data_IF_078016232811
#
_entry.id   IF_078016232811
#
_cell.length_a   1.000
_cell.length_b   1.000
_cell.length_c   1.000
_cell.angle_alpha   90.00
_cell.angle_beta   90.00
_cell.angle_gamma   90.00
#
_symmetry.space_group_name_H-M   'P 1'
#
loop_
_entity.id
_entity.type
_entity.pdbx_description
1 polymer ?
#
# COMPACT_ATOMS: atom_id res chain seq x y z
N UNK A 1 7.62 0.12 -21.15
CA UNK A 1 7.06 1.32 -21.23
C UNK A 1 7.52 2.54 -19.93
N UNK A 2 8.02 3.39 -20.49
CA UNK A 2 9.49 4.66 -20.31
C UNK A 2 9.27 5.03 -18.89
N UNK A 3 10.28 4.46 -18.22
CA UNK A 3 10.85 4.92 -17.07
C UNK A 3 11.81 6.19 -17.38
N UNK A 4 11.41 6.71 -19.15
CA UNK A 4 11.88 8.11 -19.17
C UNK A 4 11.64 9.68 -18.46
N UNK A 5 10.28 9.66 -17.44
CA UNK A 5 10.00 10.27 -16.78
C UNK A 5 10.04 10.19 -15.20
N UNK A 6 10.63 11.42 -14.74
CA UNK A 6 10.66 11.14 -13.01
C UNK A 6 8.92 11.25 -12.49
N UNK A 7 8.65 10.74 -11.52
CA UNK A 7 7.05 10.56 -11.19
C UNK A 7 7.24 12.59 -11.01
N UNK A 8 8.08 13.72 -10.22
CA UNK A 8 8.01 14.49 -10.30
C UNK A 8 7.33 15.37 -11.43
N UNK A 9 8.26 14.95 -12.92
CA UNK A 9 7.87 15.32 -14.11
C UNK A 9 6.47 14.83 -14.85
N UNK A 10 6.00 14.05 -14.08
CA UNK A 10 4.23 13.56 -14.30
C UNK A 10 3.22 14.39 -13.57
N UNK A 11 3.64 14.29 -12.03
CA UNK A 11 2.71 15.20 -11.06
C UNK A 11 3.72 16.34 -10.61
N UNK A 12 3.79 17.17 -11.09
CA UNK A 12 4.59 18.75 -10.93
C UNK A 12 3.60 19.51 -9.95
N UNK A 13 2.30 18.96 -9.32
CA UNK A 13 1.71 20.11 -8.84
C UNK A 13 1.71 19.61 -6.89
N UNK A 14 2.56 18.25 -7.00
CA UNK A 14 2.44 17.45 -5.67
C UNK A 14 3.78 17.96 -5.00
N UNK A 15 3.70 18.64 -4.06
CA UNK A 15 5.19 18.79 -3.15
C UNK A 15 5.85 17.16 -2.49
N UNK A 16 5.01 16.40 -2.34
CA UNK A 16 6.03 15.35 -1.77
C UNK A 16 6.27 14.43 -2.95
N UNK A 17 6.04 14.50 -4.24
CA UNK A 17 6.29 13.61 -5.53
C UNK A 17 8.45 13.08 -5.37
N UNK A 18 8.77 14.84 -5.49
CA UNK A 18 10.12 15.04 -5.23
C UNK A 18 10.97 14.05 -3.87
N UNK A 19 10.29 13.92 -2.94
CA UNK A 19 10.66 12.52 -2.21
C UNK A 19 10.84 11.50 -2.66
N UNK A 20 9.32 11.25 -3.04
CA UNK A 20 9.27 9.79 -3.23
C UNK A 20 10.42 9.14 -4.52
N UNK A 21 10.48 10.53 -5.76
CA UNK A 21 11.43 9.94 -6.30
C UNK A 21 12.86 9.51 -5.76
N UNK A 22 13.10 10.54 -5.09
CA UNK A 22 14.28 10.02 -4.32
C UNK A 22 14.49 8.65 -3.67
N UNK A 23 13.60 8.71 -3.10
CA UNK A 23 13.41 7.70 -1.96
C UNK A 23 13.42 6.43 -3.10
N UNK A 24 12.53 6.36 -4.09
CA UNK A 24 13.21 5.18 -4.75
C UNK A 24 14.32 5.01 -5.47
N UNK A 25 14.93 5.68 -5.62
CA UNK A 25 16.26 5.81 -6.30
C UNK A 25 17.21 5.00 -5.41
N UNK A 26 17.11 5.38 -3.87
CA UNK A 26 17.52 4.37 -2.70
C UNK A 26 17.11 3.04 -2.24
N UNK A 27 15.60 2.81 -2.70
CA UNK A 27 15.00 1.89 -2.58
C UNK A 27 15.08 0.30 -2.63
N UNK A 28 15.86 0.42 -3.71
CA UNK A 28 16.28 -0.78 -4.58
C UNK A 28 17.44 -1.25 -3.36
N UNK A 29 18.31 -1.14 -3.01
CA UNK A 29 19.38 -1.50 -2.12
C UNK A 29 18.97 -2.00 -1.02
N UNK A 30 17.99 -2.09 -0.78
CA UNK A 30 17.32 -2.16 1.05
C UNK A 30 16.10 -2.82 0.57
N UNK A 31 16.27 -3.71 1.67
CA UNK A 31 15.11 -4.74 2.35
C UNK A 31 13.45 -4.03 2.19
N UNK A 32 12.56 -5.29 1.98
CA UNK A 32 11.34 -4.51 2.16
C UNK A 32 11.35 -3.89 3.72
N UNK A 33 11.44 -4.39 4.48
CA UNK A 33 11.20 -4.17 5.85
C UNK A 33 12.13 -2.62 6.33
N UNK A 34 13.33 -2.33 5.69
CA UNK A 34 14.12 -1.27 5.78
C UNK A 34 13.70 -0.22 4.96
N UNK A 35 12.63 -0.58 4.00
CA UNK A 35 11.65 0.60 3.06
C UNK A 35 11.24 1.17 3.58
N UNK A 36 9.62 -0.04 4.55
CA UNK A 36 8.70 0.22 5.56
C UNK A 36 9.09 1.28 6.43
N UNK A 37 10.34 0.55 7.21
CA UNK A 37 10.96 1.50 8.75
C UNK A 37 11.42 3.23 8.46
N UNK A 38 11.68 3.53 6.98
CA UNK A 38 12.11 4.62 6.51
C UNK A 38 11.17 5.22 6.27
N UNK A 39 9.62 4.79 5.74
CA UNK A 39 8.43 5.84 5.72
C UNK A 39 7.58 6.12 7.44
N UNK A 40 8.28 5.11 7.83
CA UNK A 40 7.76 5.52 9.62
C UNK A 40 6.81 4.02 10.04
N UNK A 41 6.83 3.02 9.07
CA UNK A 41 5.59 1.69 9.04
C UNK A 41 6.75 0.99 9.80
N UNK A 42 5.96 0.57 11.02
CA UNK A 42 6.93 -0.13 11.99
C UNK A 42 6.41 -1.46 12.11
N UNK A 43 5.09 -1.86 11.55
CA UNK A 43 4.19 -3.19 11.15
C UNK A 43 3.52 -3.06 10.04
N UNK A 44 3.49 -4.44 9.57
CA UNK A 44 2.82 -4.52 8.69
C UNK A 44 1.62 -5.59 8.91
N UNK A 45 0.65 -5.57 8.79
CA UNK A 45 -0.82 -6.76 9.15
C UNK A 45 -1.09 -7.07 6.97
N UNK A 46 -1.40 -8.25 7.29
CA UNK A 46 -2.27 -8.71 6.09
C UNK A 46 -3.64 -8.71 6.89
N UNK A 47 -4.77 -8.41 6.29
CA UNK A 47 -6.48 -8.61 7.29
C UNK A 47 -7.42 -9.21 5.48
N UNK A 48 -8.28 -10.25 6.35
CA UNK A 48 -9.15 -11.02 5.99
C UNK A 48 -10.34 -10.40 5.27
N UNK A 49 -10.61 -9.42 6.14
CA UNK A 49 -12.34 -8.61 5.89
C UNK A 49 -12.03 -7.34 5.22
N UNK A 50 -12.29 -6.90 4.73
CA UNK A 50 -13.06 -5.83 3.68
C UNK A 50 -12.85 -5.61 2.38
N UNK A 51 -13.44 -5.18 1.11
CA UNK A 51 -13.48 -5.12 -0.06
C UNK A 51 -12.29 -4.19 -0.87
N UNK A 52 -11.44 -3.61 0.13
CA UNK A 52 -10.15 -2.78 -0.57
C UNK A 52 -9.15 -2.38 1.01
N UNK A 53 -8.16 -2.46 -0.07
CA UNK A 53 -6.66 -1.78 0.85
C UNK A 53 -6.92 -0.54 1.06
N UNK A 54 -6.32 -0.14 2.33
CA UNK A 54 -6.06 1.03 2.85
C UNK A 54 -5.20 1.13 3.98
N UNK A 55 -4.74 2.35 4.01
CA UNK A 55 -3.67 2.21 4.99
C UNK A 55 -4.30 2.79 6.03
N UNK A 56 -3.82 2.26 7.39
CA UNK A 56 -4.42 2.87 8.78
C UNK A 56 -3.50 2.72 9.83
N UNK A 57 -2.94 4.12 10.46
CA UNK A 57 -2.25 4.18 11.65
C UNK A 57 -2.95 3.74 13.01
N UNK A 58 -3.63 2.64 13.63
CA UNK A 58 -4.40 2.46 14.91
C UNK A 58 -3.04 3.11 15.76
N UNK A 59 -2.05 2.47 15.39
CA UNK A 59 -0.68 2.54 16.90
C UNK A 59 0.40 3.01 15.79
N UNK A 60 0.81 4.37 15.91
CA UNK A 60 2.10 4.44 15.28
C UNK A 60 2.77 3.33 14.29
N UNK A 61 2.38 3.54 12.98
CA UNK A 61 3.70 3.17 12.10
C UNK A 61 2.77 2.00 11.46
N UNK A 62 1.91 1.40 11.59
CA UNK A 62 1.06 -0.17 10.98
C UNK A 62 0.28 0.52 9.25
N UNK A 63 0.95 -0.33 8.59
CA UNK A 63 0.47 -0.75 7.45
C UNK A 63 -0.88 -1.93 7.41
N UNK A 64 -1.70 -1.60 6.69
CA UNK A 64 -2.72 -2.73 6.65
C UNK A 64 -3.20 -2.93 5.35
N UNK A 65 -2.82 -4.08 4.90
CA UNK A 65 -3.26 -4.54 3.11
C UNK A 65 -3.91 -5.29 3.79
N UNK A 66 -5.51 -5.15 2.86
CA UNK A 66 -6.79 -6.43 3.17
C UNK A 66 -7.69 -6.37 1.47
N UNK A 67 -6.86 -7.43 1.28
CA UNK A 67 -7.75 -8.42 0.24
C UNK A 67 -7.49 -9.45 0.41
N UNK A 68 -8.57 -9.52 0.74
CA UNK A 68 -9.59 -11.45 0.85
C UNK A 68 -8.32 -12.21 -0.56
N UNK A 69 -9.20 -11.73 -1.31
CA UNK A 69 -8.85 -12.40 -2.87
C UNK A 69 -7.71 -12.34 -3.17
N UNK A 70 -6.64 -11.67 -3.28
CA UNK A 70 -5.25 -11.61 -3.23
C UNK A 70 -4.56 -12.45 -2.47
N UNK A 71 -4.76 -12.17 -1.16
CA UNK A 71 -3.78 -13.04 0.04
C UNK A 71 -4.26 -14.35 -0.25
N UNK A 72 -5.59 -14.94 -0.26
CA UNK A 72 -5.79 -16.59 -0.66
C UNK A 72 -5.20 -16.63 -1.91
N UNK A 73 -5.04 -16.34 -2.89
CA UNK A 73 -4.50 -16.49 -4.57
C UNK A 73 -3.08 -16.57 -4.19
N UNK A 74 -2.52 -15.51 -3.40
CA UNK A 74 -0.93 -15.92 -3.16
C UNK A 74 -0.44 -16.82 -2.60
N UNK A 75 -1.31 -17.03 -1.54
CA UNK A 75 -1.05 -18.43 -0.69
C UNK A 75 -1.04 -19.77 -1.41
N UNK A 76 -2.42 -19.86 -2.03
CA UNK A 76 -2.69 -21.26 -2.63
C UNK A 76 -1.65 -21.04 -4.16
N UNK A 77 -0.78 -20.25 -4.42
CA UNK A 77 0.22 -20.51 -6.03
C UNK A 77 -0.38 -19.63 -7.11
N UNK A 78 -1.73 -19.38 -6.95
CA UNK A 78 -2.06 -18.37 -7.95
C UNK A 78 -1.10 -17.13 -8.50
N UNK A 79 -1.61 -17.03 -10.15
CA UNK A 79 -0.72 -16.34 -10.62
C UNK A 79 -1.04 -14.80 -10.56
N UNK A 80 -1.80 -14.48 -9.05
CA UNK A 80 -1.98 -13.33 -8.43
C UNK A 80 -1.36 -12.73 -8.03
N UNK A 81 -0.24 -12.95 -7.58
CA UNK A 81 0.78 -12.38 -6.79
C UNK A 81 1.49 -11.38 -6.83
N UNK A 82 1.29 -10.59 -8.12
CA UNK A 82 2.22 -9.57 -8.97
C UNK A 82 1.35 -8.73 -8.84
N UNK A 83 -0.33 -9.11 -8.18
CA UNK A 83 -0.95 -8.19 -7.90
C UNK A 83 -1.34 -7.90 -6.83
N UNK A 84 -0.94 -8.35 -5.87
CA UNK A 84 -0.77 -8.39 -4.47
C UNK A 84 0.27 -7.43 -4.19
N UNK A 85 1.67 -8.09 -5.31
CA UNK A 85 2.88 -6.44 -4.82
C UNK A 85 2.54 -5.65 -5.75
N UNK A 86 1.93 -5.20 -6.03
CA UNK A 86 1.50 -3.99 -7.33
C UNK A 86 0.52 -3.46 -5.90
N UNK A 87 -0.49 -3.67 -5.29
CA UNK A 87 -1.44 -3.07 -4.18
C UNK A 87 -0.61 -2.78 -3.44
N UNK A 88 0.61 -3.87 -2.78
CA UNK A 88 1.34 -3.36 -1.94
C UNK A 88 1.97 -2.20 -2.04
N UNK A 89 2.76 -1.79 -3.16
CA UNK A 89 3.27 -0.94 -3.96
C UNK A 89 2.39 0.16 -3.66
N UNK A 90 1.21 0.08 -3.98
CA UNK A 90 0.35 1.69 -3.93
C UNK A 90 -0.21 1.98 -3.06
N UNK A 91 -0.12 1.57 -1.88
CA UNK A 91 -0.50 1.63 0.01
C UNK A 91 0.48 2.35 0.20
N UNK A 92 2.15 1.53 -0.37
CA UNK A 92 3.36 2.31 0.57
C UNK A 92 3.53 4.30 -0.11
N UNK A 93 2.43 3.98 -1.90
CA UNK A 93 2.69 5.25 -2.50
C UNK A 93 1.68 6.21 -1.53
N UNK A 94 0.53 6.15 -0.91
CA UNK A 94 -0.30 6.24 -0.03
C UNK A 94 -0.08 7.32 1.07
N UNK A 95 1.43 6.99 1.65
CA UNK A 95 2.56 7.11 2.87
C UNK A 95 3.09 8.89 2.59
N UNK A 96 3.09 8.92 0.89
CA UNK A 96 3.89 10.15 0.66
C UNK A 96 3.22 11.52 0.77
N UNK A 97 1.70 11.76 0.50
CA UNK A 97 0.81 12.02 0.97
C UNK A 97 0.18 12.15 2.51
N UNK A 98 0.74 11.63 3.34
CA UNK A 98 -0.13 11.47 4.61
C UNK A 98 1.25 11.92 5.59
N UNK A 99 0.94 12.43 6.43
CA UNK A 99 1.86 12.48 8.10
C UNK A 99 1.04 11.14 8.98
N UNK A 100 2.01 10.32 9.14
CA UNK A 100 1.53 9.12 9.96
C UNK A 100 2.08 9.07 11.02
N UNK A 101 1.93 9.92 11.85
CA UNK A 101 2.48 10.49 13.21
C UNK A 101 1.21 10.45 13.76
N UNK A 102 -0.11 10.63 12.98
CA UNK A 102 -1.47 11.22 13.45
C UNK A 102 -2.42 9.99 13.11
N UNK A 103 -3.37 10.02 14.03
CA UNK A 103 -4.51 8.91 14.06
C UNK A 103 -5.51 9.53 13.63
N UNK A 104 -6.73 9.34 12.90
CA UNK A 104 -6.05 8.52 11.77
C UNK A 104 -4.73 9.60 10.70
N UNK A 105 -4.32 8.96 9.90
CA UNK A 105 -3.39 9.85 8.85
C UNK A 105 -4.03 11.02 8.76
N UNK A 106 -2.66 12.56 8.46
CA UNK A 106 -3.72 13.55 7.62
C UNK A 106 -3.34 13.77 6.50
N UNK A 107 -3.48 14.09 5.32
CA UNK A 107 -3.32 14.29 4.15
C UNK A 107 -1.80 15.23 4.82
N UNK A 108 -0.84 15.34 3.60
CA UNK A 108 0.35 17.08 3.63
C UNK A 108 -0.27 17.50 2.32
N UNK A 109 -0.60 18.56 1.69
CA UNK A 109 -0.69 18.85 0.66
C UNK A 109 -1.47 20.12 0.41
N UNK A 110 -1.97 20.55 -0.65
CA UNK A 110 -3.06 21.54 -1.13
C UNK A 110 -4.55 20.76 -0.94
N UNK A 111 -5.28 21.28 0.02
CA UNK A 111 -6.62 20.60 0.92
C UNK A 111 -6.29 19.07 1.35
N UNK A 112 -7.33 19.17 1.75
CA UNK A 112 -7.80 17.68 2.49
C UNK A 112 -8.63 16.54 1.30
N UNK A 113 -7.52 16.24 0.40
CA UNK A 113 -7.62 14.71 -0.15
C UNK A 113 -7.62 13.32 0.48
N UNK A 114 -8.87 13.56 1.01
CA UNK A 114 -9.06 12.12 1.74
C UNK A 114 -9.36 11.02 0.33
N UNK A 115 -8.64 10.48 0.50
CA UNK A 115 -9.39 8.97 -0.81
C UNK A 115 -9.67 8.07 0.31
N UNK A 116 -10.73 7.85 0.04
CA UNK A 116 -11.93 6.84 1.34
C UNK A 116 -11.59 5.81 0.63
N UNK A 117 -11.22 4.77 1.10
CA UNK A 117 -12.15 3.32 0.42
C UNK A 117 -13.34 3.50 0.40
N UNK A 118 -14.11 3.76 1.50
CA UNK A 118 -15.40 3.67 0.96
C UNK A 118 -16.05 4.98 -0.07
N UNK A 119 -16.38 4.07 -0.70
CA UNK A 119 -17.24 5.06 -1.75
C UNK A 119 -18.91 5.56 -1.54
N UNK A 120 -19.30 5.69 -0.44
CA UNK A 120 -20.23 6.13 -0.13
C UNK A 120 -19.56 7.70 0.81
N UNK A 121 -18.46 8.00 0.85
CA UNK A 121 -17.39 9.27 1.40
C UNK A 121 -16.66 9.54 -0.32
N UNK A 122 -16.57 8.72 -0.45
CA UNK A 122 -16.00 9.31 -2.15
C UNK A 122 -16.79 9.98 -3.32
N UNK A 123 -17.57 11.25 -2.45
CA UNK A 123 -18.62 12.43 -3.28
C UNK A 123 -17.75 11.93 -5.18
N UNK A 124 -18.29 12.13 -6.18
CA UNK A 124 -17.90 12.09 -7.62
C UNK A 124 -16.72 12.55 -7.56
N UNK A 125 -15.67 12.13 -8.04
CA UNK A 125 -14.48 12.30 -9.10
C UNK A 125 -13.96 13.84 -8.45
N UNK A 126 -13.32 14.25 -7.31
CA UNK A 126 -12.19 14.84 -6.52
C UNK A 126 -11.09 14.99 -7.78
N UNK A 127 -11.01 15.59 -8.79
CA UNK A 127 -10.33 15.49 -9.61
C UNK A 127 -8.23 15.08 -8.98
N UNK A 128 -8.49 16.13 -7.63
CA UNK A 128 -7.49 15.83 -7.39
C UNK A 128 -7.34 14.44 -6.66
N UNK A 129 -8.52 13.67 -5.52
CA UNK A 129 -8.33 12.36 -5.79
C UNK A 129 -7.82 11.55 -6.47
N UNK A 130 -8.38 11.40 -7.89
CA UNK A 130 -7.83 10.71 -8.55
C UNK A 130 -6.26 11.05 -9.21
N UNK A 131 -6.04 12.29 -8.70
CA UNK A 131 -4.39 12.32 -9.18
C UNK A 131 -3.74 11.86 -8.20
N UNK A 132 -4.06 11.93 -7.15
CA UNK A 132 -3.33 10.82 -6.25
C UNK A 132 -3.22 9.19 -6.17
N UNK A 133 -4.44 9.15 -6.59
CA UNK A 133 -4.44 7.45 -6.71
C UNK A 133 -3.53 6.92 -8.10
N UNK A 134 -3.65 7.99 -9.45
CA UNK A 134 -3.15 7.89 -10.40
C UNK A 134 -0.97 8.00 -10.02
N UNK A 135 -1.00 8.77 -8.86
CA UNK A 135 0.44 8.92 -8.32
C UNK A 135 1.03 7.93 -7.46
N UNK A 136 0.16 7.37 -6.92
CA UNK A 136 -0.22 5.62 -6.22
C UNK A 136 0.02 4.58 -6.87
N UNK A 137 -0.45 5.02 -8.45
CA UNK A 137 -0.29 3.44 -9.05
C UNK A 137 0.99 3.32 -9.70
N UNK A 138 1.36 4.65 -10.29
CA UNK A 138 2.74 4.63 -11.24
C UNK A 138 3.77 4.68 -10.37
N UNK A 139 3.76 5.33 -8.89
CA UNK A 139 4.68 4.48 -7.98
C UNK A 139 4.48 3.20 -7.28
N UNK A 140 3.52 2.36 -7.55
CA UNK A 140 3.74 0.86 -7.20
C UNK A 140 4.24 0.54 -8.57
N UNK A 141 3.82 0.82 -9.83
CA UNK A 141 4.59 0.29 -11.02
C UNK A 141 6.06 0.13 -10.84
N UNK A 142 6.51 1.24 -10.33
CA UNK A 142 7.69 1.54 -10.21
C UNK A 142 8.56 0.85 -9.11
N UNK A 143 7.55 0.80 -7.98
CA UNK A 143 8.31 -0.02 -6.74
C UNK A 143 8.27 -1.36 -7.02
N UNK A 144 7.33 -1.70 -7.94
CA UNK A 144 7.26 -3.65 -8.20
C UNK A 144 8.12 -3.97 -8.86
N UNK A 145 8.42 -2.96 -10.21
CA UNK A 145 9.67 -3.49 -10.96
C UNK A 145 11.34 -3.57 -9.69
N UNK A 146 11.46 -2.87 -9.08
CA UNK A 146 12.94 -2.63 -8.23
C UNK A 146 12.31 -3.54 -7.07
N UNK A 147 11.37 -4.72 -7.02
CA UNK A 147 11.45 -5.27 -5.53
C UNK A 147 10.62 -6.47 -6.47
N UNK A 148 11.51 -7.76 -6.15
CA UNK A 148 11.30 -8.76 -7.41
C UNK A 148 10.24 -9.66 -6.54
N UNK A 149 9.36 -10.19 -7.12
CA UNK A 149 8.53 -11.35 -6.23
C UNK A 149 8.66 -12.35 -5.42
N UNK A 150 9.82 -12.84 -5.69
CA UNK A 150 10.82 -13.67 -4.57
C UNK A 150 10.99 -13.13 -3.34
N UNK A 151 11.93 -11.60 -3.50
CA UNK A 151 11.64 -10.96 -2.29
C UNK A 151 10.47 -10.32 -1.50
N UNK A 152 9.51 -9.85 -2.22
CA UNK A 152 8.18 -10.44 -1.84
C UNK A 152 7.34 -11.51 -0.91
N UNK A 153 7.92 -12.20 -1.69
CA UNK A 153 7.68 -13.71 -0.84
C UNK A 153 7.83 -14.14 0.10
N UNK A 154 9.54 -13.71 0.75
CA UNK A 154 9.90 -13.52 1.27
C UNK A 154 9.39 -12.69 2.60
N UNK A 155 9.49 -11.66 2.42
CA UNK A 155 8.70 -10.83 3.03
C UNK A 155 7.46 -10.98 3.91
N UNK A 156 6.47 -11.31 2.97
CA UNK A 156 5.50 -11.86 2.82
C UNK A 156 5.11 -13.20 4.37
N UNK A 157 6.02 -14.40 3.76
CA UNK A 157 6.32 -15.33 4.89
C UNK A 157 6.66 -14.94 6.45
N UNK A 158 7.32 -14.11 6.52
CA UNK A 158 7.71 -13.41 7.40
C UNK A 158 6.56 -12.85 8.23
N UNK A 159 5.96 -12.12 7.71
CA UNK A 159 5.12 -10.83 8.16
C UNK A 159 3.61 -11.42 7.88
N UNK A 160 2.95 -12.63 7.28
CA UNK A 160 1.76 -12.95 7.74
C UNK A 160 1.82 -13.12 9.27
N UNK A 161 0.46 -12.74 9.67
CA UNK A 161 -0.06 -13.20 10.98
C UNK A 161 -0.46 -14.78 10.93
N UNK A 162 0.16 -15.71 11.74
CA UNK A 162 -0.10 -17.10 12.01
C UNK A 162 -1.85 -16.99 12.29
N UNK A 163 -1.77 -15.90 13.12
CA UNK A 163 -3.02 -15.99 13.91
C UNK A 163 -4.36 -15.97 13.02
N UNK A 164 -4.08 -15.62 11.83
CA UNK A 164 -5.33 -15.13 10.75
C UNK A 164 -5.64 -17.13 10.28
N UNK A 165 -4.95 -17.91 10.57
CA UNK A 165 -5.57 -19.20 10.67
C UNK A 165 -6.31 -19.65 11.25
N UNK A 166 -6.40 -19.34 13.02
CA UNK A 166 -7.46 -19.92 13.40
C UNK A 166 -8.64 -19.13 13.34
N UNK A 167 -9.16 -17.78 12.59
CA UNK A 167 -10.48 -17.55 12.02
C UNK A 167 -10.90 -18.47 11.14
N UNK A 168 -10.05 -18.97 10.56
CA UNK A 168 -10.43 -19.95 10.07
C UNK A 168 -12.02 -21.07 10.15
N UNK A 169 -11.11 -21.11 12.06
CA UNK A 169 -12.46 -21.93 12.92
C UNK A 169 -13.55 -21.39 13.45
N UNK A 170 -13.48 -20.26 13.49
CA UNK A 170 -15.07 -19.80 14.03
C UNK A 170 -15.71 -19.14 12.93
N UNK A 171 -15.93 -18.78 11.39
CA UNK A 171 -16.62 -18.14 10.61
C UNK A 171 -17.38 -19.50 9.69
N UNK A 172 -16.79 -20.44 9.46
CA UNK A 172 -17.42 -22.01 8.94
C UNK A 172 -18.00 -22.29 10.06
N UNK A 173 -17.69 -22.20 11.27
CA UNK A 173 -18.93 -23.39 12.29
C UNK A 173 -19.85 -21.98 12.66
N UNK A 174 -19.93 -21.10 12.42
CA UNK A 174 -20.95 -20.24 12.82
C UNK A 174 -22.44 -20.02 11.49
N UNK A 175 -22.37 -20.78 10.58
CA UNK A 175 -22.88 -20.78 9.24
C UNK A 175 -23.57 -22.58 9.42
N UNK A 176 -24.18 -23.46 10.29
CA UNK A 176 -24.62 -24.41 10.77
C UNK A 176 -25.00 -23.75 11.88
#
# INVERSE_FOLDING_TARGET
>A
MSWLFSLKSIFPEFPWVQVADDWLALAHQKSIEQQLEERGIKKVRFWYNIAAGYITVKEFGILLVVDRDLIDHFLMGYNKAEELLFTFGHEIGHTFHCDLTQAPPVNIGPEKVFCSPFEELAKEGDALCQSVERFCDEFAARWTHMNSLSKFRQFFSKNKNTDLLSVKHDIYNRAE
#
